data_IF_673589281099
#
_entry.id   IF_673589281099
#
_cell.length_a   1.000
_cell.length_b   1.000
_cell.length_c   1.000
_cell.angle_alpha   90.00
_cell.angle_beta   90.00
_cell.angle_gamma   90.00
#
_symmetry.space_group_name_H-M   'P 1'
#
loop_
_entity.id
_entity.type
_entity.pdbx_description
1 polymer ?
#
# COMPACT_ATOMS: atom_id res chain seq x y z
N UNK A 1 12.95 -34.21 38.29
CA UNK A 1 12.47 -34.53 36.92
C UNK A 1 12.26 -32.96 36.75
N UNK A 2 13.15 -32.01 35.68
CA UNK A 2 13.32 -31.08 34.81
C UNK A 2 14.31 -31.76 33.39
N UNK A 3 13.60 -32.63 32.91
CA UNK A 3 14.53 -32.44 31.77
C UNK A 3 13.57 -32.77 30.16
N UNK A 4 12.81 -31.41 29.57
CA UNK A 4 12.04 -32.16 28.19
C UNK A 4 11.61 -30.38 27.71
N UNK A 5 12.09 -29.44 27.35
CA UNK A 5 11.79 -28.91 26.77
C UNK A 5 12.62 -27.80 25.66
N UNK A 6 14.08 -28.53 25.62
CA UNK A 6 14.56 -27.89 24.49
C UNK A 6 15.48 -28.71 22.92
N UNK A 7 14.48 -29.32 22.87
CA UNK A 7 14.46 -30.34 21.65
C UNK A 7 13.88 -30.04 20.55
N UNK A 8 12.97 -28.60 20.18
CA UNK A 8 12.67 -28.17 18.81
C UNK A 8 12.59 -27.20 18.30
N UNK A 9 13.75 -25.98 18.84
CA UNK A 9 14.50 -24.70 18.11
C UNK A 9 15.18 -25.13 17.30
N UNK A 10 16.12 -25.86 16.89
CA UNK A 10 17.18 -26.28 16.27
C UNK A 10 17.58 -26.75 15.03
N UNK A 11 16.08 -27.14 14.33
CA UNK A 11 15.82 -27.69 12.92
C UNK A 11 15.45 -26.33 12.01
N UNK A 12 15.20 -25.10 11.84
CA UNK A 12 14.91 -23.79 11.09
C UNK A 12 15.66 -23.33 11.06
N UNK A 13 17.36 -23.78 11.20
CA UNK A 13 18.27 -23.01 10.73
C UNK A 13 19.58 -23.07 9.94
N UNK A 14 18.97 -24.19 9.27
CA UNK A 14 19.83 -25.06 7.77
C UNK A 14 19.38 -25.05 6.87
N UNK A 15 18.68 -24.47 6.41
CA UNK A 15 18.24 -24.00 4.55
C UNK A 15 18.66 -23.15 4.18
N UNK A 16 19.56 -21.56 5.27
CA UNK A 16 19.66 -20.13 4.59
C UNK A 16 21.07 -20.08 4.28
N UNK A 17 21.89 -21.18 4.01
CA UNK A 17 23.30 -21.12 3.95
C UNK A 17 23.43 -22.13 2.25
N UNK A 18 23.56 -21.77 1.12
CA UNK A 18 23.62 -22.52 0.09
C UNK A 18 23.01 -21.56 -1.15
N UNK A 19 24.36 -20.82 -2.25
CA UNK A 19 24.29 -20.17 -3.03
C UNK A 19 24.62 -18.82 -2.94
N UNK A 20 25.92 -18.09 -2.55
CA UNK A 20 26.69 -17.25 -3.04
C UNK A 20 28.02 -17.96 -3.14
N UNK A 21 28.22 -18.41 -4.66
CA UNK A 21 29.76 -18.80 -5.07
C UNK A 21 29.81 -19.14 -6.33
N UNK A 22 30.68 -18.71 -7.30
CA UNK A 22 31.49 -18.50 -8.25
C UNK A 22 30.33 -16.97 -9.23
N UNK A 23 30.80 -16.35 -10.24
CA UNK A 23 31.67 -16.21 -11.41
C UNK A 23 32.01 -15.37 -11.23
N UNK A 24 33.06 -14.83 -10.75
CA UNK A 24 34.53 -13.99 -11.54
C UNK A 24 35.43 -14.81 -12.71
N UNK A 25 34.73 -14.30 -13.76
CA UNK A 25 35.62 -13.95 -15.09
C UNK A 25 35.93 -12.57 -15.79
N UNK A 26 37.07 -11.95 -16.24
CA UNK A 26 37.25 -11.47 -17.22
C UNK A 26 36.36 -11.08 -18.51
N UNK A 27 36.16 -9.64 -18.92
CA UNK A 27 36.53 -9.34 -20.22
C UNK A 27 36.46 -7.76 -20.31
N UNK A 28 37.88 -6.91 -20.84
CA UNK A 28 38.14 -5.59 -20.89
C UNK A 28 37.51 -5.01 -22.25
N UNK A 29 37.96 -3.78 -21.77
CA UNK A 29 37.51 -2.65 -22.79
C UNK A 29 37.24 -2.36 -23.77
N UNK A 30 36.43 -1.56 -24.34
CA UNK A 30 37.01 -0.57 -25.43
C UNK A 30 35.32 0.57 -25.67
N UNK A 31 36.36 1.35 -25.16
CA UNK A 31 35.40 2.91 -25.64
C UNK A 31 34.96 2.75 -27.06
N UNK A 32 33.77 3.16 -27.53
CA UNK A 32 33.30 3.94 -28.53
C UNK A 32 31.91 5.31 -27.53
N UNK A 33 32.07 6.09 -28.25
CA UNK A 33 30.88 7.01 -28.88
C UNK A 33 30.01 7.66 -28.17
N UNK A 34 30.36 8.86 -27.65
CA UNK A 34 28.86 9.99 -28.16
C UNK A 34 27.80 9.53 -28.68
N UNK A 35 26.76 9.61 -28.87
CA UNK A 35 25.93 10.24 -29.65
C UNK A 35 24.49 10.84 -28.73
N UNK A 36 24.68 12.35 -28.99
CA UNK A 36 23.36 12.79 -28.47
C UNK A 36 22.71 12.62 -29.55
N UNK A 37 20.92 12.52 -28.51
CA UNK A 37 19.62 12.46 -29.38
C UNK A 37 18.98 13.36 -27.69
N UNK A 38 18.75 14.82 -28.33
CA UNK A 38 17.69 15.56 -27.87
C UNK A 38 16.58 15.20 -27.48
N UNK A 39 15.76 14.60 -26.37
CA UNK A 39 14.61 14.18 -25.86
C UNK A 39 13.89 15.38 -24.93
N UNK A 40 12.62 16.04 -25.40
CA UNK A 40 12.16 17.01 -24.92
C UNK A 40 12.33 17.32 -23.13
N UNK A 41 12.98 17.76 -22.45
CA UNK A 41 12.24 18.37 -20.99
C UNK A 41 10.66 18.85 -21.41
N UNK A 42 10.41 17.64 -20.85
CA UNK A 42 8.64 17.80 -20.68
C UNK A 42 8.43 17.88 -18.80
N UNK A 43 8.36 18.96 -18.34
CA UNK A 43 9.24 18.65 -16.37
C UNK A 43 8.31 18.06 -15.73
N UNK A 44 8.99 17.02 -15.68
CA UNK A 44 8.67 16.59 -14.02
C UNK A 44 9.08 18.33 -12.85
N UNK A 45 7.07 18.44 -12.81
CA UNK A 45 7.48 19.62 -11.77
C UNK A 45 8.08 19.04 -10.25
N UNK A 46 8.81 19.85 -10.13
CA UNK A 46 9.97 19.79 -9.04
C UNK A 46 8.65 19.86 -7.35
N UNK A 47 7.90 18.86 -7.60
CA UNK A 47 7.04 18.77 -5.74
C UNK A 47 8.50 19.63 -4.82
N UNK A 48 8.05 20.42 -4.16
CA UNK A 48 9.40 20.97 -3.05
C UNK A 48 9.57 19.63 -2.29
N UNK A 49 10.62 19.65 -2.01
CA UNK A 49 11.46 18.40 -1.30
C UNK A 49 11.12 18.99 0.38
N UNK A 50 10.10 18.83 0.48
CA UNK A 50 9.66 18.74 2.24
C UNK A 50 10.16 17.12 2.84
N UNK A 51 11.03 17.19 3.18
CA UNK A 51 11.95 15.64 3.65
C UNK A 51 10.47 15.04 4.55
N UNK A 52 10.42 14.44 4.33
CA UNK A 52 9.61 13.31 5.39
C UNK A 52 10.08 12.48 6.23
N UNK A 53 10.07 13.72 7.57
CA UNK A 53 10.65 13.07 8.65
C UNK A 53 10.16 11.92 9.48
N UNK A 54 10.93 10.78 9.63
CA UNK A 54 10.77 9.79 10.70
C UNK A 54 11.15 10.15 11.78
N UNK A 55 10.16 10.84 12.75
CA UNK A 55 9.98 10.90 14.23
C UNK A 55 10.74 9.54 15.06
N UNK A 56 10.15 8.53 14.43
CA UNK A 56 10.05 7.27 15.19
C UNK A 56 10.99 5.97 15.09
N UNK A 57 12.55 7.19 13.75
CA UNK A 57 12.92 5.66 13.15
C UNK A 57 13.57 4.81 13.98
N UNK A 58 14.35 5.48 15.15
CA UNK A 58 15.28 4.92 16.06
C UNK A 58 14.45 4.69 17.05
N UNK A 59 12.94 4.44 17.40
CA UNK A 59 12.20 4.45 18.90
C UNK A 59 11.80 2.53 18.27
N UNK A 60 12.12 1.79 19.54
CA UNK A 60 11.28 0.77 19.83
C UNK A 60 9.78 0.54 19.76
N UNK A 61 9.30 -0.43 19.59
CA UNK A 61 7.86 -0.57 18.98
C UNK A 61 6.77 -0.23 20.11
N UNK A 62 7.42 -0.07 21.01
CA UNK A 62 6.65 -0.08 22.60
C UNK A 62 6.35 1.46 23.07
N UNK A 63 7.52 2.24 22.29
CA UNK A 63 7.75 3.52 22.87
C UNK A 63 6.76 4.52 21.37
N UNK A 64 6.53 4.09 20.54
CA UNK A 64 5.95 4.36 19.79
C UNK A 64 4.21 4.40 20.75
N UNK A 65 3.44 5.68 20.40
CA UNK A 65 2.32 6.30 20.73
C UNK A 65 1.08 5.59 19.79
N UNK A 66 0.43 4.87 20.83
CA UNK A 66 -0.86 3.93 20.27
C UNK A 66 -1.57 5.37 18.78
N UNK A 67 -1.35 6.44 19.00
CA UNK A 67 -2.03 7.50 18.25
C UNK A 67 -0.77 8.11 17.45
N UNK A 68 -0.02 8.39 16.05
CA UNK A 68 0.73 8.58 15.18
C UNK A 68 0.33 9.82 14.38
N UNK A 69 0.47 11.17 14.44
CA UNK A 69 -0.11 12.07 13.97
C UNK A 69 0.84 12.46 12.55
N UNK A 70 0.38 12.47 11.52
CA UNK A 70 0.86 12.67 9.86
C UNK A 70 0.78 13.72 9.99
N UNK A 71 1.67 14.64 8.53
CA UNK A 71 1.43 15.77 8.10
C UNK A 71 0.81 16.18 7.31
N UNK A 72 0.42 17.42 7.69
CA UNK A 72 -0.58 17.83 5.94
C UNK A 72 -0.06 16.86 4.38
N UNK A 73 1.17 17.12 4.36
CA UNK A 73 1.77 16.68 3.40
C UNK A 73 1.75 14.76 2.95
N UNK A 74 2.07 14.14 4.52
CA UNK A 74 1.46 12.79 4.21
C UNK A 74 0.51 12.12 3.92
N UNK A 75 -0.58 13.28 4.35
CA UNK A 75 -1.69 13.23 4.16
C UNK A 75 -2.29 13.25 2.67
N UNK A 76 -1.84 14.29 2.09
CA UNK A 76 -2.30 14.43 0.59
C UNK A 76 -2.11 13.54 0.20
N UNK A 77 -1.02 12.99 0.16
CA UNK A 77 0.06 11.93 -0.68
C UNK A 77 -0.38 10.36 -0.36
N UNK A 78 -1.47 9.92 0.91
CA UNK A 78 -2.02 8.79 0.97
C UNK A 78 -3.20 8.83 0.23
N UNK A 79 -3.69 10.01 0.14
CA UNK A 79 -4.99 10.76 -0.46
C UNK A 79 -5.14 10.99 -2.15
N UNK A 80 -3.93 11.24 -2.39
CA UNK A 80 -3.69 11.46 -4.23
C UNK A 80 -3.11 9.89 -4.63
N UNK A 81 -2.18 8.49 -3.96
CA UNK A 81 -2.70 7.27 -4.26
C UNK A 81 -4.04 6.88 -3.99
N UNK A 82 -4.84 6.66 -3.12
CA UNK A 82 -6.31 6.38 -2.93
C UNK A 82 -6.88 7.06 -4.56
N UNK A 83 -6.74 8.03 -5.19
CA UNK A 83 -7.33 8.44 -6.18
C UNK A 83 -6.95 7.96 -7.63
N UNK A 84 -5.14 7.76 -7.24
CA UNK A 84 -4.82 7.08 -8.01
C UNK A 84 -5.15 5.68 -8.59
N UNK A 85 -5.57 5.01 -7.73
CA UNK A 85 -6.17 3.70 -7.44
C UNK A 85 -7.65 3.87 -8.32
N UNK A 86 -8.72 4.66 -7.69
CA UNK A 86 -9.94 4.83 -8.76
C UNK A 86 -9.74 5.03 -9.79
N UNK A 87 -8.84 5.81 -10.29
CA UNK A 87 -8.42 6.05 -11.72
C UNK A 87 -7.97 5.00 -12.66
N UNK A 88 -7.51 3.80 -11.85
CA UNK A 88 -6.91 2.62 -12.34
C UNK A 88 -8.32 1.77 -12.36
N UNK A 89 -8.95 1.72 -11.66
CA UNK A 89 -10.20 0.65 -11.32
C UNK A 89 -11.41 1.20 -12.34
N UNK A 90 -11.17 2.14 -12.22
CA UNK A 90 -12.86 3.40 -13.04
C UNK A 90 -12.31 3.29 -14.58
N UNK A 91 -10.93 3.55 -15.17
CA UNK A 91 -10.70 4.07 -16.33
C UNK A 91 -9.80 3.36 -16.92
N UNK A 92 -8.71 2.45 -16.22
CA UNK A 92 -8.06 2.21 -16.66
C UNK A 92 -7.42 0.76 -16.12
N UNK A 93 -8.55 -0.20 -16.16
CA UNK A 93 -8.92 -1.55 -15.77
C UNK A 93 -8.19 -2.35 -16.75
N UNK A 94 -7.83 -2.42 -17.94
CA UNK A 94 -7.23 -2.88 -19.14
C UNK A 94 -5.80 -2.74 -18.72
N UNK A 95 -5.15 -1.92 -17.95
CA UNK A 95 -3.69 -2.15 -17.78
C UNK A 95 -3.28 -3.54 -17.24
N UNK A 96 -2.23 -3.95 -18.66
CA UNK A 96 -1.44 -5.02 -17.62
C UNK A 96 -0.48 -4.32 -16.76
N UNK A 97 0.02 -5.55 -16.17
CA UNK A 97 1.01 -5.84 -14.94
C UNK A 97 2.42 -5.17 -15.47
N UNK A 98 2.86 -5.10 -16.43
CA UNK A 98 3.78 -4.15 -16.86
C UNK A 98 3.76 -2.82 -17.35
N UNK A 99 2.69 -1.88 -17.62
CA UNK A 99 2.48 -0.82 -17.81
C UNK A 99 2.99 0.02 -16.96
N UNK A 100 3.76 0.96 -17.55
CA UNK A 100 4.85 2.27 -17.19
C UNK A 100 3.49 2.95 -15.55
N UNK A 101 2.38 2.51 -15.53
CA UNK A 101 1.39 3.54 -14.68
C UNK A 101 1.77 2.68 -13.24
N UNK A 102 2.13 1.02 -13.19
CA UNK A 102 2.07 0.60 -12.34
C UNK A 102 4.33 0.85 -12.52
N UNK A 103 4.81 1.34 -12.70
CA UNK A 103 6.03 1.58 -12.63
C UNK A 103 6.61 3.19 -12.06
N UNK A 104 5.54 4.08 -12.06
CA UNK A 104 5.94 5.57 -11.79
C UNK A 104 6.37 5.75 -9.99
N UNK A 105 7.07 6.50 -9.64
CA UNK A 105 7.46 6.61 -8.23
C UNK A 105 8.27 5.61 -7.38
N UNK A 106 8.87 5.23 -7.94
CA UNK A 106 9.67 4.30 -6.90
C UNK A 106 9.08 3.04 -6.19
N UNK A 107 7.77 3.33 -6.51
CA UNK A 107 6.70 1.95 -6.14
C UNK A 107 7.01 0.78 -6.61
N UNK A 108 7.77 0.70 -7.63
CA UNK A 108 7.82 -0.36 -8.88
C UNK A 108 8.89 -0.56 -9.69
N UNK A 109 9.90 -1.04 -9.40
CA UNK A 109 10.78 -1.60 -10.01
C UNK A 109 11.97 -2.15 -9.01
N UNK A 110 12.65 -3.66 -9.41
CA UNK A 110 12.57 -4.14 -10.22
C UNK A 110 12.02 -5.37 -10.34
N UNK A 111 10.86 -5.88 -10.98
CA UNK A 111 10.57 -6.90 -11.06
C UNK A 111 11.19 -7.75 -12.11
N UNK A 112 11.85 -9.06 -11.85
CA UNK A 112 12.20 -10.53 -12.60
C UNK A 112 11.44 -10.87 -13.75
N UNK A 113 12.05 -10.35 -15.30
CA UNK A 113 10.63 -10.61 -16.28
C UNK A 113 10.75 -12.39 -16.16
N UNK A 114 11.54 -12.76 -15.62
CA UNK A 114 10.74 -14.74 -15.54
C UNK A 114 9.81 -14.72 -14.62
N UNK A 115 9.15 -14.08 -13.89
CA UNK A 115 8.21 -14.27 -12.74
C UNK A 115 6.93 -14.42 -13.25
N UNK A 116 5.83 -15.38 -13.33
CA UNK A 116 4.68 -15.50 -13.63
C UNK A 116 4.25 -14.30 -13.31
N UNK A 117 3.02 -13.84 -14.17
CA UNK A 117 1.98 -13.15 -14.28
C UNK A 117 1.02 -13.36 -13.26
N UNK A 118 0.92 -12.53 -11.79
CA UNK A 118 0.15 -12.56 -11.26
C UNK A 118 -1.30 -12.06 -11.34
N UNK A 119 -2.69 -12.85 -10.36
CA UNK A 119 -4.20 -12.36 -10.61
C UNK A 119 -3.68 -11.06 -9.23
N UNK A 120 -2.62 -11.06 -8.49
CA UNK A 120 -2.64 -10.20 -7.67
C UNK A 120 -1.54 -9.63 -7.51
N UNK A 121 -1.37 -8.09 -7.78
CA UNK A 121 -0.27 -7.19 -7.64
C UNK A 121 -0.51 -6.93 -6.49
N UNK A 122 0.82 -6.84 -5.57
CA UNK A 122 0.98 -5.80 -4.44
C UNK A 122 2.13 -5.33 -4.11
N UNK A 123 2.63 -4.37 -3.58
CA UNK A 123 3.49 -3.21 -3.11
C UNK A 123 3.74 -2.16 -2.04
N UNK A 124 4.65 -2.91 -1.98
CA UNK A 124 4.61 -1.96 -0.30
C UNK A 124 6.04 -0.51 -0.92
N UNK A 125 5.45 0.90 -0.09
CA UNK A 125 5.86 1.81 -0.75
C UNK A 125 6.32 1.86 0.69
N UNK A 126 8.36 1.97 0.22
CA UNK A 126 9.28 1.76 1.27
C UNK A 126 9.44 3.28 1.81
N UNK A 127 8.63 4.43 0.77
CA UNK A 127 9.04 5.76 1.30
C UNK A 127 8.65 6.79 2.51
N UNK A 128 8.00 5.80 3.00
CA UNK A 128 7.35 5.80 4.36
C UNK A 128 7.81 5.53 5.64
N UNK A 129 9.36 5.41 6.31
CA UNK A 129 9.50 4.66 7.30
C UNK A 129 8.65 4.62 8.82
N UNK A 130 7.59 5.51 8.59
CA UNK A 130 6.54 4.61 9.06
C UNK A 130 5.67 3.16 8.82
N UNK A 131 6.20 1.87 9.37
CA UNK A 131 5.20 0.81 8.60
C UNK A 131 4.87 0.59 7.37
N UNK A 132 4.85 0.97 6.52
CA UNK A 132 4.89 0.54 4.69
C UNK A 132 3.32 1.06 4.40
N UNK A 133 3.22 1.67 3.55
CA UNK A 133 1.55 1.93 2.49
C UNK A 133 2.04 0.72 1.92
N UNK A 134 1.16 -0.21 1.98
CA UNK A 134 0.87 -1.70 0.75
C UNK A 134 -0.51 -0.81 -0.28
N UNK A 135 -0.35 -1.23 -1.15
CA UNK A 135 -1.13 -0.88 -2.54
C UNK A 135 -1.29 -2.73 -3.25
N UNK A 136 -2.11 -2.68 -3.34
CA UNK A 136 -2.70 -3.91 -4.35
C UNK A 136 -3.77 -3.72 -5.27
N UNK A 137 -3.46 -4.66 -6.73
CA UNK A 137 -4.87 -4.78 -7.18
C UNK A 137 -4.71 -6.18 -7.48
N UNK A 138 -6.00 -6.46 -7.63
CA UNK A 138 -6.68 -7.95 -8.28
C UNK A 138 -7.97 -8.06 -8.99
N UNK A 139 -7.65 -9.06 -9.88
CA UNK A 139 -8.90 -9.38 -11.08
C UNK A 139 -8.95 -11.18 -11.39
N UNK A 140 -10.13 -11.42 -11.43
CA UNK A 140 -10.63 -12.87 -11.66
C UNK A 140 -9.54 -13.23 -12.02
N UNK A 141 -8.73 -13.36 -13.59
CA UNK A 141 -7.55 -14.06 -13.85
C UNK A 141 -7.01 -13.12 -14.67
N UNK A 142 -5.92 -13.63 -15.57
CA UNK A 142 -4.63 -12.32 -16.11
C UNK A 142 -5.01 -12.15 -17.39
N UNK A 143 -6.34 -12.33 -17.88
CA UNK A 143 -7.28 -12.11 -19.04
C UNK A 143 -8.49 -11.08 -19.07
N UNK A 144 -8.82 -11.05 -17.07
CA UNK A 144 -9.73 -9.85 -16.73
C UNK A 144 -9.50 -8.83 -16.54
N UNK A 145 -10.28 -7.51 -16.64
CA UNK A 145 -9.52 -6.47 -16.19
C UNK A 145 -9.26 -6.66 -14.81
N UNK A 146 -9.04 -5.53 -14.51
CA UNK A 146 -8.73 -5.39 -12.86
C UNK A 146 -10.10 -4.72 -11.98
N UNK A 147 -10.62 -5.37 -11.16
CA UNK A 147 -11.99 -5.62 -10.24
C UNK A 147 -11.79 -4.75 -8.96
N UNK A 148 -11.04 -5.02 -8.13
CA UNK A 148 -10.34 -4.36 -7.28
C UNK A 148 -9.36 -3.59 -6.55
N UNK A 149 -9.21 -3.04 -6.07
CA UNK A 149 -7.82 -2.57 -5.70
C UNK A 149 -8.16 -2.09 -4.05
N UNK A 150 -6.69 -2.01 -2.97
CA UNK A 150 -6.54 -1.71 -2.03
C UNK A 150 -5.33 -1.18 -1.55
N UNK A 151 -5.74 -0.30 -0.20
CA UNK A 151 -4.40 0.29 0.56
C UNK A 151 -4.34 0.28 2.00
N UNK A 152 -3.20 -0.30 2.30
CA UNK A 152 -3.23 -0.24 3.18
C UNK A 152 -2.01 0.79 3.97
N UNK A 153 -2.38 1.21 5.34
CA UNK A 153 -1.71 2.40 5.87
C UNK A 153 -1.19 2.03 7.56
N UNK A 154 0.31 1.96 7.90
CA UNK A 154 0.43 1.45 9.43
C UNK A 154 1.37 1.96 9.99
N UNK A 155 1.31 2.46 11.35
CA UNK A 155 2.64 2.69 11.76
C UNK A 155 3.14 1.79 12.18
N UNK A 156 4.42 1.77 12.84
CA UNK A 156 5.60 0.40 12.74
C UNK A 156 5.08 -0.50 13.74
N UNK A 157 4.28 0.13 14.72
CA UNK A 157 3.82 -0.21 15.94
C UNK A 157 2.67 -1.28 15.84
N UNK A 158 1.73 -0.79 14.47
CA UNK A 158 0.78 -1.44 14.39
C UNK A 158 0.53 -3.25 14.69
N UNK A 159 -0.27 -3.90 14.95
CA UNK A 159 -1.48 -3.14 15.38
C UNK A 159 -2.00 -2.77 16.56
N UNK A 160 -0.91 -2.27 17.15
CA UNK A 160 -1.22 -0.76 18.63
C UNK A 160 -1.34 -0.05 18.12
N UNK A 161 -0.61 0.43 17.58
CA UNK A 161 -0.83 2.17 16.53
C UNK A 161 -1.53 2.35 15.84
N UNK A 162 -2.28 3.60 15.66
CA UNK A 162 -2.67 3.89 14.48
C UNK A 162 -2.53 5.26 13.89
N UNK A 163 -2.48 5.47 12.53
CA UNK A 163 -2.06 7.05 12.19
C UNK A 163 -3.60 8.08 12.66
N UNK A 164 -3.13 9.15 13.05
CA UNK A 164 -4.18 9.83 12.84
C UNK A 164 -3.81 11.02 11.66
N UNK A 165 -5.04 10.60 10.74
CA UNK A 165 -4.87 11.79 9.28
C UNK A 165 -5.52 13.00 9.39
N UNK A 166 -7.00 12.54 10.16
CA UNK A 166 -7.81 14.00 9.92
C UNK A 166 -8.20 14.29 8.96
N UNK A 167 -8.98 13.06 7.76
CA UNK A 167 -9.53 13.20 6.89
C UNK A 167 -10.98 14.02 6.81
N UNK A 168 -11.07 15.16 5.87
CA UNK A 168 -12.13 15.68 5.88
C UNK A 168 -13.34 15.27 5.41
N UNK A 169 -14.66 15.57 6.38
CA UNK A 169 -15.40 14.89 5.72
C UNK A 169 -15.97 15.74 3.83
N UNK A 170 -15.34 16.44 3.52
CA UNK A 170 -15.61 17.16 1.92
C UNK A 170 -15.15 16.28 0.92
N UNK A 171 -14.31 14.86 1.38
CA UNK A 171 -13.27 13.91 0.74
C UNK A 171 -14.29 12.64 0.46
N UNK A 172 -15.28 12.99 1.49
CA UNK A 172 -16.55 11.46 1.34
C UNK A 172 -17.45 11.81 0.71
N UNK A 173 -17.86 13.03 0.62
CA UNK A 173 -19.21 14.16 -0.26
C UNK A 173 -19.55 13.10 -1.31
N UNK A 174 -18.22 13.15 -2.21
CA UNK A 174 -18.70 12.43 -3.43
C UNK A 174 -19.44 11.48 -3.18
N UNK A 175 -19.31 10.29 -2.34
CA UNK A 175 -19.89 8.62 -2.02
C UNK A 175 -20.89 9.31 -0.98
N UNK A 176 -21.97 7.80 -1.60
CA UNK A 176 -23.35 7.36 -1.05
C UNK A 176 -22.51 6.59 0.23
N UNK A 177 -22.82 6.90 1.50
CA UNK A 177 -22.83 6.08 2.77
C UNK A 177 -23.48 5.15 2.43
N UNK A 178 -23.38 3.38 2.92
CA UNK A 178 -24.04 2.48 2.77
C UNK A 178 -24.73 2.23 3.86
N UNK A 179 -23.37 2.01 5.32
CA UNK A 179 -23.11 1.28 6.03
C UNK A 179 -22.06 1.56 7.42
N UNK A 180 -22.20 2.25 8.02
CA UNK A 180 -21.43 2.24 9.37
C UNK A 180 -21.32 1.31 10.58
N UNK A 181 -20.63 0.35 10.71
CA UNK A 181 -21.12 -0.90 11.56
C UNK A 181 -19.48 -0.73 12.45
N UNK A 182 -19.39 -1.18 13.70
CA UNK A 182 -18.27 -1.93 14.54
C UNK A 182 -18.17 -3.28 14.18
N UNK A 183 -17.11 -4.08 13.67
CA UNK A 183 -17.09 -5.04 13.87
C UNK A 183 -16.49 -5.66 14.76
N UNK A 184 -16.39 -6.95 15.40
CA UNK A 184 -15.84 -7.78 16.12
C UNK A 184 -15.58 -9.36 15.47
N UNK A 185 -14.02 -9.17 15.35
CA UNK A 185 -13.48 -10.40 14.61
C UNK A 185 -12.14 -11.28 14.85
N UNK A 186 -12.72 -12.68 15.43
CA UNK A 186 -11.75 -13.35 15.93
C UNK A 186 -10.56 -13.79 15.47
N UNK A 187 -9.35 -13.87 16.41
CA UNK A 187 -8.12 -14.08 15.61
C UNK A 187 -7.91 -13.32 14.72
N UNK A 188 -8.03 -12.16 13.92
CA UNK A 188 -7.48 -10.95 13.61
C UNK A 188 -6.66 -10.07 14.17
N UNK A 189 -5.57 -9.87 13.74
CA UNK A 189 -4.29 -8.66 14.21
C UNK A 189 -5.46 -7.22 14.95
N UNK A 190 -6.30 -7.12 14.38
CA UNK A 190 -7.64 -6.21 14.48
C UNK A 190 -8.81 -7.07 15.30
N UNK A 191 -9.22 -6.84 16.27
CA UNK A 191 -10.04 -7.98 17.29
C UNK A 191 -11.45 -6.43 16.84
N UNK A 192 -11.53 -5.62 16.73
CA UNK A 192 -12.45 -4.47 16.55
C UNK A 192 -12.14 -3.40 15.61
N UNK A 193 -12.94 -3.33 15.09
CA UNK A 193 -12.99 -2.39 14.09
C UNK A 193 -13.74 -1.53 13.40
N UNK A 194 -13.82 -0.25 13.22
CA UNK A 194 -15.03 0.35 12.01
C UNK A 194 -14.74 0.24 10.82
N UNK A 195 -16.13 -0.77 10.39
CA UNK A 195 -16.30 -0.29 9.19
C UNK A 195 -17.24 0.75 8.24
N UNK A 196 -16.56 1.04 7.20
CA UNK A 196 -17.33 2.13 6.35
C UNK A 196 -17.62 1.62 5.28
N UNK A 197 -18.71 1.41 4.37
CA UNK A 197 -19.21 1.23 3.46
C UNK A 197 -20.00 2.10 2.71
N UNK A 198 -19.28 2.83 1.51
CA UNK A 198 -19.97 3.66 0.48
C UNK A 198 -20.05 2.97 -0.89
N UNK A 199 -20.99 3.81 -1.92
CA UNK A 199 -21.15 3.29 -3.66
C UNK A 199 -20.58 4.64 -3.44
N UNK A 200 -20.05 4.66 -5.31
CA UNK A 200 -19.83 5.87 -5.80
C UNK A 200 -20.04 5.44 -7.34
N UNK A 201 -20.20 6.38 -8.04
CA UNK A 201 -20.16 6.36 -9.34
C UNK A 201 -19.51 7.57 -10.23
N UNK A 202 -18.67 6.83 -11.30
CA UNK A 202 -17.56 7.90 -12.27
C UNK A 202 -17.79 7.24 -13.90
N UNK A 203 -17.79 7.83 -14.18
CA UNK A 203 -17.76 7.70 -16.05
C UNK A 203 -19.15 6.23 -16.13
N UNK A 204 -20.39 6.46 -15.45
CA UNK A 204 -21.51 5.30 -15.94
C UNK A 204 -21.56 4.20 -14.84
N UNK A 205 -19.99 4.22 -14.01
CA UNK A 205 -19.64 2.62 -13.59
C UNK A 205 -19.93 3.24 -11.76
N UNK A 206 -20.34 2.12 -11.28
CA UNK A 206 -20.66 1.80 -9.86
C UNK A 206 -19.25 1.20 -9.33
N UNK A 207 -19.47 1.60 -8.30
CA UNK A 207 -18.26 1.22 -6.89
C UNK A 207 -18.63 0.70 -5.95
N UNK A 208 -18.32 0.09 -5.10
CA UNK A 208 -17.73 0.17 -3.35
C UNK A 208 -17.05 0.40 -3.06
N UNK A 209 -16.69 1.21 -2.25
CA UNK A 209 -15.48 1.50 -1.07
C UNK A 209 -15.90 0.68 0.44
N UNK A 210 -15.12 0.32 0.89
CA UNK A 210 -14.83 -0.07 2.01
C UNK A 210 -13.84 0.71 2.83
N UNK A 211 -13.98 1.59 4.11
CA UNK A 211 -12.77 1.75 4.81
C UNK A 211 -12.63 1.12 6.28
N UNK A 212 -11.81 1.06 7.04
CA UNK A 212 -11.69 0.33 7.79
C UNK A 212 -10.69 1.00 8.91
N UNK A 213 -11.13 1.43 9.92
CA UNK A 213 -10.65 1.76 11.01
C UNK A 213 -10.56 1.85 12.75
N UNK A 214 -9.48 1.99 13.32
CA UNK A 214 -9.98 1.39 14.95
C UNK A 214 -10.70 2.62 14.99
N UNK A 215 -11.54 2.08 16.11
CA UNK A 215 -12.50 2.90 17.19
C UNK A 215 -11.73 3.83 18.03
N UNK A 216 -10.23 3.69 18.03
CA UNK A 216 -9.68 4.34 18.68
C UNK A 216 -9.37 6.44 18.07
N UNK A 217 -9.38 6.01 16.79
CA UNK A 217 -9.22 7.23 16.07
C UNK A 217 -10.55 7.66 14.50
N UNK A 218 -11.19 6.90 14.66
CA UNK A 218 -12.33 7.02 14.32
C UNK A 218 -13.65 6.51 14.74
N UNK A 219 -14.89 7.00 14.41
CA UNK A 219 -16.40 6.60 15.06
C UNK A 219 -17.01 6.37 14.09
N UNK A 220 -18.37 5.47 14.67
CA UNK A 220 -18.83 5.20 12.95
C UNK A 220 -20.87 6.27 13.29
N UNK A 221 -20.52 7.36 14.50
CA UNK A 221 -21.45 8.11 14.74
C UNK A 221 -21.20 9.27 13.28
N UNK A 222 -19.58 9.28 13.13
CA UNK A 222 -19.19 10.67 12.17
C UNK A 222 -19.70 10.10 10.46
N UNK A 223 -20.38 9.03 10.17
CA UNK A 223 -20.67 8.44 9.33
C UNK A 223 -19.43 8.87 8.03
N UNK A 224 -18.58 8.57 8.35
CA UNK A 224 -16.95 8.65 7.70
C UNK A 224 -16.08 8.57 8.95
N UNK A 225 -14.74 7.70 8.85
CA UNK A 225 -13.74 7.53 8.65
C UNK A 225 -12.63 8.67 8.81
N UNK A 226 -12.48 9.36 10.07
CA UNK A 226 -11.25 10.82 10.06
C UNK A 226 -9.71 10.23 10.20
N UNK A 227 -9.30 9.02 10.17
CA UNK A 227 -8.47 8.24 9.64
C UNK A 227 -8.97 6.38 9.32
N UNK A 228 -8.03 5.79 8.33
CA UNK A 228 -8.33 4.62 8.04
C UNK A 228 -6.94 3.89 7.89
N UNK A 229 -7.33 2.41 8.54
CA UNK A 229 -5.54 1.78 8.32
C UNK A 229 -5.76 0.45 6.78
N UNK A 230 -7.02 0.72 6.62
CA UNK A 230 -7.65 -0.19 4.89
C UNK A 230 -8.43 0.54 4.68
N UNK A 231 -8.27 0.85 3.20
CA UNK A 231 -9.40 1.06 2.48
C UNK A 231 -9.26 0.15 1.16
N UNK A 232 -10.47 -0.22 0.53
CA UNK A 232 -10.51 -1.16 -0.79
C UNK A 232 -11.46 -0.57 -1.63
N UNK A 233 -11.60 -0.76 -2.81
CA UNK A 233 -12.23 -0.22 -4.20
C UNK A 233 -12.65 -2.32 -4.66
N UNK A 234 -14.03 -1.80 -4.73
CA UNK A 234 -14.96 -3.15 -5.63
C UNK A 234 -15.54 -2.30 -6.74
N UNK A 235 -14.99 -2.61 -7.84
CA UNK A 235 -15.51 -2.40 -9.14
C UNK A 235 -17.15 -3.52 -9.13
N UNK A 236 -18.13 -2.86 -9.44
CA UNK A 236 -19.30 -3.67 -9.31
C UNK A 236 -19.54 -4.40 -10.62
N UNK A 237 -19.65 -5.78 -10.89
CA UNK A 237 -20.34 -6.74 -11.80
C UNK A 237 -21.34 -6.34 -12.61
N UNK A 238 -21.54 -5.54 -14.11
CA UNK A 238 -22.85 -4.82 -14.40
C UNK A 238 -23.60 -5.86 -15.04
#
# INVERSE_FOLDING_TARGET
MKVMFLARISFLLATCQMHYASVAADFGEKDIGSLSVAAANIGAQHVPNNEIIDLYKNSELEDIPATVSITAAQKKYILDLFNSMLDIIDKKRDLKENDAIFGKGDFFWPKDPKKPIKARISYDVGNFKFRSISIGFSRVNSSSPWNSAGISVHPRNFPLGFFEMKISRSFFERFLLEKAITEKRQHEALEIVNVFWYTGQENGRKFRLQFEASPTVSSIKDGYPRSFHNAVIYLEEN
#
